data_IF_902850122292
#
_entry.id   IF_902850122292
#
_cell.length_a   1.000
_cell.length_b   1.000
_cell.length_c   1.000
_cell.angle_alpha   90.00
_cell.angle_beta   90.00
_cell.angle_gamma   90.00
#
_symmetry.space_group_name_H-M   'P 1'
#
loop_
_entity.id
_entity.type
_entity.pdbx_description
1 polymer ?
#
# COMPACT_ATOMS: atom_id res chain seq x y z
N UNK A 1 -1.84 19.19 15.20
CA UNK A 1 -1.02 18.67 14.28
C UNK A 1 -1.66 18.19 12.99
N UNK A 2 -1.04 18.42 11.97
CA UNK A 2 -1.34 18.22 10.72
C UNK A 2 -1.18 16.60 10.45
N UNK A 3 -1.98 16.27 9.75
CA UNK A 3 -1.78 14.21 9.65
C UNK A 3 -1.99 14.54 8.00
N UNK A 4 -1.02 13.28 7.72
CA UNK A 4 -1.21 12.54 6.77
C UNK A 4 -0.98 11.01 6.51
N UNK A 5 -2.61 10.90 5.99
CA UNK A 5 -3.26 9.21 5.99
C UNK A 5 -2.16 9.18 4.01
N UNK A 6 -1.22 7.85 4.40
CA UNK A 6 -0.93 7.63 3.06
C UNK A 6 -1.22 5.82 2.69
N UNK A 7 -1.52 5.76 1.30
CA UNK A 7 -1.58 4.27 1.38
C UNK A 7 -0.38 3.57 1.33
N UNK A 8 -0.10 2.20 1.19
CA UNK A 8 1.29 1.22 1.08
C UNK A 8 1.63 0.41 -0.75
N UNK A 9 0.53 -0.44 -0.82
CA UNK A 9 1.41 -1.00 -1.90
C UNK A 9 0.75 0.43 -3.30
N UNK A 10 1.70 0.08 -4.24
CA UNK A 10 1.30 1.25 -5.69
C UNK A 10 1.68 2.42 -4.69
N UNK A 11 1.75 2.91 -3.48
CA UNK A 11 2.16 4.20 -3.47
C UNK A 11 3.62 4.67 -2.74
N UNK A 12 3.85 3.90 -1.84
CA UNK A 12 5.47 3.93 -0.80
C UNK A 12 6.26 2.66 -1.72
N UNK A 13 5.37 1.45 -1.94
CA UNK A 13 5.89 0.57 -2.28
C UNK A 13 5.81 0.01 -3.77
N UNK A 14 6.87 -0.62 -4.67
CA UNK A 14 6.60 -1.10 -5.50
C UNK A 14 6.22 -2.66 -5.59
N UNK A 15 4.91 -2.71 -5.50
CA UNK A 15 4.48 -3.82 -5.36
C UNK A 15 4.63 -4.51 -6.44
N UNK A 16 4.92 -4.68 -8.13
CA UNK A 16 4.93 -5.01 -8.68
C UNK A 16 6.24 -5.99 -8.61
N UNK A 17 7.52 -5.49 -8.56
CA UNK A 17 8.55 -5.44 -8.41
C UNK A 17 8.56 -6.79 -7.10
N UNK A 18 7.91 -6.59 -6.15
CA UNK A 18 7.54 -7.45 -5.18
C UNK A 18 6.99 -8.69 -5.58
N UNK A 19 5.88 -8.91 -6.27
CA UNK A 19 5.36 -9.64 -6.74
C UNK A 19 5.79 -11.21 -7.79
N UNK A 20 6.72 -9.80 -8.29
CA UNK A 20 7.95 -10.91 -9.27
C UNK A 20 9.15 -11.70 -8.55
N UNK A 21 9.71 -10.90 -7.57
CA UNK A 21 10.76 -11.45 -6.19
C UNK A 21 9.59 -12.84 -5.72
N UNK A 22 8.29 -12.65 -5.23
CA UNK A 22 7.76 -13.59 -4.24
C UNK A 22 7.76 -14.77 -6.09
N UNK A 23 7.14 -14.74 -7.35
CA UNK A 23 7.26 -15.84 -7.63
C UNK A 23 8.51 -16.56 -8.20
N UNK A 24 9.39 -15.43 -8.43
CA UNK A 24 11.01 -16.32 -8.73
C UNK A 24 11.95 -16.54 -8.20
N UNK A 25 10.94 -16.89 -6.15
CA UNK A 25 11.63 -17.37 -4.94
C UNK A 25 11.09 -18.72 -5.13
N UNK A 26 9.56 -18.66 -6.04
CA UNK A 26 8.88 -19.87 -5.40
C UNK A 26 9.03 -21.31 -6.72
N UNK A 27 9.17 -20.60 -7.91
CA UNK A 27 9.56 -21.30 -9.39
C UNK A 27 10.28 -21.85 -9.23
N UNK A 28 11.59 -22.09 -8.79
CA UNK A 28 11.52 -23.71 -8.20
C UNK A 28 11.10 -25.16 -7.54
N UNK A 29 10.19 -24.83 -6.48
CA UNK A 29 9.55 -25.68 -5.75
C UNK A 29 8.20 -25.90 -6.67
N UNK A 30 7.57 -25.34 -7.43
CA UNK A 30 6.24 -25.25 -7.85
C UNK A 30 6.55 -26.32 -9.14
N UNK A 31 4.60 -27.43 -8.47
CA UNK A 31 4.53 -28.28 -9.48
C UNK A 31 4.90 -27.73 -11.68
N UNK A 32 4.39 -27.17 -11.36
CA UNK A 32 4.10 -26.75 -12.72
C UNK A 32 4.77 -24.88 -13.01
N UNK A 33 6.23 -24.99 -13.69
CA UNK A 33 7.33 -23.56 -13.18
C UNK A 33 6.73 -22.69 -14.51
N UNK A 34 5.36 -22.00 -14.64
CA UNK A 34 5.10 -21.37 -14.75
C UNK A 34 4.19 -20.17 -14.46
N UNK A 35 5.11 -18.63 -14.86
CA UNK A 35 4.22 -17.23 -14.17
C UNK A 35 2.36 -17.70 -14.89
N UNK A 36 2.15 -17.78 -15.61
CA UNK A 36 1.04 -18.19 -15.60
C UNK A 36 0.10 -19.32 -14.85
N UNK A 37 0.43 -20.08 -14.57
CA UNK A 37 0.26 -21.22 -13.74
C UNK A 37 0.08 -20.36 -12.30
N UNK A 38 0.91 -19.58 -11.29
CA UNK A 38 1.20 -18.62 -10.20
C UNK A 38 0.37 -17.99 -10.61
N UNK A 39 -0.15 -17.00 -11.45
CA UNK A 39 -1.25 -15.89 -11.31
C UNK A 39 -2.70 -16.66 -11.42
N UNK A 40 -2.58 -17.51 -12.44
CA UNK A 40 -4.05 -17.86 -12.02
C UNK A 40 -4.71 -18.91 -11.12
N UNK A 41 -3.55 -19.32 -10.44
CA UNK A 41 -3.59 -20.27 -8.89
C UNK A 41 -4.13 -18.95 -7.49
N UNK A 42 -3.31 -17.69 -8.25
CA UNK A 42 -3.38 -16.65 -6.94
C UNK A 42 -4.61 -16.13 -7.45
N UNK A 43 -5.28 -15.94 -8.57
CA UNK A 43 -6.18 -15.27 -8.57
C UNK A 43 -7.54 -15.81 -8.31
N UNK A 44 -7.38 -17.66 -8.15
CA UNK A 44 -8.35 -18.15 -7.61
C UNK A 44 -8.28 -18.17 -5.47
N UNK A 45 -7.59 -18.14 -5.22
CA UNK A 45 -7.14 -18.10 -4.34
C UNK A 45 -7.76 -16.53 -3.53
N UNK A 46 -7.11 -15.29 -4.10
CA UNK A 46 -7.74 -14.63 -3.82
C UNK A 46 -9.60 -14.18 -4.30
N UNK A 47 -10.01 -14.80 -5.34
CA UNK A 47 -11.52 -14.65 -5.54
C UNK A 47 -12.19 -15.89 -4.43
N UNK A 48 -11.55 -16.99 -4.23
CA UNK A 48 -11.85 -17.80 -2.63
C UNK A 48 -12.28 -16.98 -1.65
N UNK A 49 -11.04 -16.35 -0.87
CA UNK A 49 -10.98 -15.90 0.16
C UNK A 49 -11.62 -14.16 0.26
N UNK A 50 -11.76 -13.77 -1.09
CA UNK A 50 -11.11 -12.16 -0.83
C UNK A 50 -10.17 -11.25 -0.69
N UNK A 51 -9.09 -12.11 -0.24
CA UNK A 51 -7.86 -11.60 -0.08
C UNK A 51 -6.49 -12.40 -0.52
N UNK A 52 -6.02 -12.01 -0.60
CA UNK A 52 -4.50 -13.03 -1.19
C UNK A 52 -3.87 -13.68 0.11
N UNK A 53 -4.01 -15.06 0.33
CA UNK A 53 -2.70 -15.90 1.44
C UNK A 53 -1.83 -16.69 0.93
N UNK A 54 -0.67 -16.37 1.15
CA UNK A 54 0.46 -16.86 0.14
C UNK A 54 0.56 -18.28 0.75
N UNK A 55 -0.26 -19.09 2.29
CA UNK A 55 0.06 -20.45 2.22
C UNK A 55 -0.75 -20.87 2.01
N UNK A 56 -2.35 -20.85 1.76
CA UNK A 56 -3.07 -21.73 0.46
C UNK A 56 -2.68 -21.44 -0.47
N UNK A 57 -2.00 -20.71 -1.13
CA UNK A 57 -1.90 -20.30 -2.51
C UNK A 57 -0.59 -21.44 -2.61
N UNK A 58 0.96 -21.88 -1.81
CA UNK A 58 1.38 -22.48 -2.19
C UNK A 58 0.91 -24.23 -1.68
N UNK A 59 0.39 -24.22 -0.96
CA UNK A 59 -0.81 -25.78 -1.00
C UNK A 59 -1.27 -26.07 -2.36
N UNK A 60 -1.86 -25.01 -3.08
CA UNK A 60 -2.06 -25.36 -4.22
C UNK A 60 -0.90 -25.56 -5.34
N UNK A 61 -0.09 -24.98 -5.32
CA UNK A 61 1.03 -25.17 -6.61
C UNK A 61 2.13 -25.59 -6.12
N UNK A 62 2.70 -26.13 -4.92
CA UNK A 62 3.63 -26.73 -4.64
C UNK A 62 3.75 -27.97 -3.63
N UNK A 63 4.28 -28.80 -4.61
CA UNK A 63 4.62 -30.64 -3.46
C UNK A 63 4.42 -30.24 -1.93
N UNK A 64 3.86 -31.38 -1.41
CA UNK A 64 3.67 -31.22 0.43
C UNK A 64 5.43 -31.81 0.62
N UNK A 65 6.50 -31.57 -0.39
CA UNK A 65 7.80 -31.82 -0.33
C UNK A 65 8.56 -31.11 0.18
N UNK A 66 8.28 -30.36 -0.65
CA UNK A 66 8.47 -28.79 -0.98
C UNK A 66 7.85 -27.36 -0.24
N UNK A 67 6.74 -28.10 0.18
CA UNK A 67 6.08 -26.77 0.79
C UNK A 67 6.69 -25.76 2.16
N UNK A 68 7.70 -26.23 2.91
CA UNK A 68 8.51 -25.78 3.45
C UNK A 68 9.57 -25.19 3.51
N UNK A 69 9.98 -25.61 2.08
CA UNK A 69 11.28 -24.92 1.55
C UNK A 69 10.59 -22.93 1.11
N UNK A 70 9.29 -23.52 -0.24
CA UNK A 70 8.91 -22.90 -0.94
C UNK A 70 8.31 -21.74 0.28
N UNK A 71 7.43 -21.71 1.57
CA UNK A 71 7.67 -20.87 2.73
C UNK A 71 8.73 -20.07 3.74
N UNK A 72 9.39 -20.79 3.24
CA UNK A 72 10.56 -20.16 3.43
C UNK A 72 11.36 -19.01 2.67
N UNK A 73 11.40 -19.11 1.52
CA UNK A 73 11.52 -18.69 0.43
C UNK A 73 10.64 -17.37 0.34
N UNK A 74 9.63 -17.39 0.41
CA UNK A 74 8.81 -16.49 0.50
C UNK A 74 8.72 -15.56 2.02
N UNK A 75 9.11 -16.07 3.04
CA UNK A 75 9.52 -15.15 4.22
C UNK A 75 10.95 -14.37 3.90
N UNK A 76 11.67 -14.53 3.36
CA UNK A 76 13.08 -14.64 2.85
C UNK A 76 12.74 -12.87 1.83
N UNK A 77 11.95 -13.31 1.53
CA UNK A 77 11.36 -11.91 0.40
C UNK A 77 10.82 -10.71 0.95
N UNK A 78 9.99 -11.60 2.08
CA UNK A 78 9.18 -10.54 2.76
C UNK A 78 10.37 -9.67 3.80
N UNK A 79 11.52 -10.47 4.53
CA UNK A 79 12.45 -9.94 4.92
C UNK A 79 13.08 -9.06 4.56
N UNK A 80 13.26 -8.59 3.38
CA UNK A 80 13.77 -7.71 2.74
C UNK A 80 12.81 -6.59 2.05
N UNK A 81 11.71 -6.58 2.24
CA UNK A 81 10.90 -5.71 1.83
C UNK A 81 10.99 -3.96 1.62
N UNK A 82 11.95 -3.70 2.46
CA UNK A 82 12.58 -2.47 2.34
C UNK A 82 13.31 -2.37 0.55
N UNK A 83 13.98 -3.62 0.14
CA UNK A 83 13.88 -2.94 -1.19
C UNK A 83 13.13 -3.18 -2.14
N UNK A 84 12.18 -2.82 -2.08
CA UNK A 84 10.71 -2.82 -2.83
C UNK A 84 10.25 -1.43 -2.47
N UNK A 85 10.50 -0.32 -1.53
CA UNK A 85 10.32 1.07 -1.63
C UNK A 85 10.65 2.16 -3.29
N UNK A 86 9.64 3.05 -3.20
CA UNK A 86 9.93 3.70 -4.05
C UNK A 86 11.71 4.82 -3.81
N UNK A 87 11.69 5.32 -4.46
CA UNK A 87 13.17 5.87 -3.93
C UNK A 87 13.02 6.95 -3.40
N UNK A 88 12.32 7.54 -3.53
CA UNK A 88 11.31 8.62 -2.75
C UNK A 88 10.67 8.39 -1.25
N UNK A 89 10.30 7.48 -1.33
CA UNK A 89 8.95 7.36 -0.03
C UNK A 89 10.43 7.83 1.49
N UNK A 90 11.66 7.26 1.56
CA UNK A 90 12.09 7.68 3.15
C UNK A 90 12.25 8.90 2.85
N UNK A 91 12.68 9.69 1.91
CA UNK A 91 12.44 11.65 1.86
C UNK A 91 11.74 11.63 2.21
N UNK A 92 10.07 11.51 1.93
CA UNK A 92 8.97 12.15 2.21
C UNK A 92 8.63 11.93 3.47
N UNK A 93 9.06 10.64 4.68
CA UNK A 93 8.88 10.63 5.61
C UNK A 93 10.17 11.61 6.28
N UNK A 94 10.95 12.07 6.16
CA UNK A 94 12.23 12.91 6.39
C UNK A 94 12.03 14.13 6.17
N UNK A 95 10.99 14.55 5.03
CA UNK A 95 10.67 15.98 5.09
C UNK A 95 9.00 16.60 5.73
N UNK A 96 8.59 15.21 5.76
CA UNK A 96 7.09 15.32 6.86
C UNK A 96 6.96 15.26 8.13
N UNK A 97 8.35 15.15 8.70
CA UNK A 97 8.34 14.55 9.97
C UNK A 97 7.52 15.16 11.17
N UNK A 98 7.34 16.59 10.58
CA UNK A 98 6.10 17.43 11.89
C UNK A 98 4.54 16.89 11.68
N UNK A 99 4.55 16.07 10.45
CA UNK A 99 3.17 15.72 10.67
C UNK A 99 3.25 14.32 11.39
N UNK A 100 1.97 14.28 11.59
CA UNK A 100 1.55 13.03 12.06
C UNK A 100 0.68 12.03 10.80
N UNK A 101 2.09 10.81 10.73
CA UNK A 101 1.66 9.90 9.49
C UNK A 101 1.06 8.60 9.66
N UNK A 102 0.33 8.38 8.79
CA UNK A 102 -0.69 6.99 8.51
C UNK A 102 -0.17 6.57 7.91
N UNK A 103 0.10 4.96 7.58
CA UNK A 103 -0.25 4.09 6.35
C UNK A 103 -1.58 3.42 6.60
N UNK A 104 -2.56 3.73 5.73
CA UNK A 104 -3.37 2.68 5.83
C UNK A 104 -3.85 2.11 4.36
N UNK A 105 -3.48 0.67 4.57
CA UNK A 105 -3.52 -0.58 3.64
C UNK A 105 -4.50 -1.47 3.76
N UNK A 106 -5.10 -1.81 2.38
CA UNK A 106 -5.20 -3.13 2.32
C UNK A 106 -4.54 -4.24 2.80
N UNK A 107 -4.91 -5.52 3.16
CA UNK A 107 -4.55 -6.49 3.54
C UNK A 107 -4.68 -7.50 4.49
N UNK A 108 -4.31 -8.63 4.49
CA UNK A 108 -4.25 -9.11 5.85
C UNK A 108 -3.76 -9.01 6.77
N UNK A 109 -3.60 -9.27 8.13
CA UNK A 109 -2.65 -8.81 9.34
C UNK A 109 -1.40 -9.25 9.62
N UNK A 110 -1.28 -10.48 9.01
CA UNK A 110 -0.04 -10.97 9.40
C UNK A 110 0.87 -10.54 8.17
N UNK A 111 0.67 -10.92 6.79
CA UNK A 111 1.28 -10.89 5.72
C UNK A 111 1.95 -9.27 5.57
N UNK A 112 0.43 -8.23 5.48
CA UNK A 112 0.80 -7.28 5.29
C UNK A 112 2.12 -6.18 6.36
N UNK A 113 1.26 -7.05 7.36
CA UNK A 113 2.43 -6.08 8.70
C UNK A 113 3.87 -6.32 8.40
N UNK A 114 4.07 -7.45 8.55
CA UNK A 114 5.71 -7.86 8.51
C UNK A 114 5.81 -7.18 6.75
N UNK A 115 5.16 -7.25 5.88
CA UNK A 115 5.88 -6.55 4.49
C UNK A 115 6.15 -4.88 5.19
N UNK A 116 5.28 -4.04 5.89
CA UNK A 116 5.69 -3.14 6.24
C UNK A 116 6.71 -2.80 7.18
N UNK A 117 6.64 -3.67 8.37
CA UNK A 117 7.52 -3.74 9.28
C UNK A 117 9.20 -3.87 8.62
N UNK A 118 9.26 -5.05 7.60
CA UNK A 118 10.78 -5.20 7.17
C UNK A 118 11.14 -4.38 6.42
N UNK A 119 10.40 -2.88 6.03
CA UNK A 119 10.51 -1.39 5.36
C UNK A 119 10.81 -0.85 6.39
N UNK A 120 10.65 -0.69 7.53
CA UNK A 120 11.08 -0.02 8.79
C UNK A 120 10.19 1.54 9.04
N UNK A 121 9.06 1.41 8.13
CA UNK A 121 8.09 2.22 8.03
C UNK A 121 6.98 2.64 9.28
N UNK A 122 7.14 1.50 9.90
CA UNK A 122 6.62 1.69 10.82
C UNK A 122 7.31 2.25 12.15
N UNK A 123 8.43 2.20 12.22
CA UNK A 123 9.01 3.41 13.39
C UNK A 123 8.64 4.50 12.73
N UNK A 124 8.41 4.89 11.72
CA UNK A 124 8.14 6.54 10.97
C UNK A 124 6.66 6.83 10.96
N UNK A 125 5.88 6.04 11.18
CA UNK A 125 4.40 6.15 10.72
C UNK A 125 3.39 5.54 11.14
N UNK A 126 2.07 5.55 12.07
CA UNK A 126 1.13 4.32 12.81
C UNK A 126 0.30 3.54 11.12
N UNK A 127 0.44 2.29 11.73
CA UNK A 127 -0.23 1.22 10.45
C UNK A 127 -0.91 0.88 10.92
N UNK A 128 -1.76 1.10 9.96
CA UNK A 128 -3.81 0.62 9.79
C UNK A 128 -3.61 -0.71 9.10
N UNK A 129 -3.83 -1.56 8.91
CA UNK A 129 -4.39 -2.62 8.31
C UNK A 129 -6.18 -3.24 8.20
N UNK A 130 -6.29 -3.00 6.79
CA UNK A 130 -8.02 -3.21 6.62
C UNK A 130 -7.95 -3.81 5.75
N UNK A 131 -9.31 -4.81 5.84
CA UNK A 131 -10.00 -5.46 4.72
C UNK A 131 -10.97 -4.85 3.62
N UNK A 132 -11.37 -4.02 4.28
CA UNK A 132 -12.20 -2.88 3.43
C UNK A 132 -12.21 -1.50 3.24
N UNK A 133 -13.11 -1.05 3.04
CA UNK A 133 -12.74 0.76 2.45
C UNK A 133 -11.41 1.80 3.48
N UNK A 134 -10.79 2.27 3.03
CA UNK A 134 -10.08 3.11 3.50
C UNK A 134 -10.75 4.35 4.97
N UNK A 135 -11.95 4.80 3.94
CA UNK A 135 -12.81 5.91 4.78
C UNK A 135 -13.18 5.42 5.94
N UNK A 136 -13.88 4.08 6.70
CA UNK A 136 -13.96 3.75 7.55
C UNK A 136 -12.83 4.37 8.80
N UNK A 137 -12.15 3.99 8.61
CA UNK A 137 -10.86 4.78 9.32
C UNK A 137 -10.72 6.39 9.10
N UNK A 138 -11.20 6.86 8.41
CA UNK A 138 -10.59 8.20 8.91
C UNK A 138 -11.20 9.23 9.48
N UNK A 139 -12.61 8.84 10.19
CA UNK A 139 -13.06 9.42 11.20
C UNK A 139 -12.36 9.63 12.35
N UNK A 140 -11.54 8.52 13.00
CA UNK A 140 -10.64 8.32 13.80
C UNK A 140 -9.41 8.89 13.76
N UNK A 141 -8.93 9.05 12.44
CA UNK A 141 -7.40 9.41 12.42
C UNK A 141 -7.93 11.20 12.20
N UNK A 142 -8.70 11.75 11.23
CA UNK A 142 -8.56 13.13 11.55
C UNK A 142 -9.32 13.80 12.24
N UNK A 143 -10.07 13.31 13.63
CA UNK A 143 -10.31 13.43 14.31
C UNK A 143 -9.55 14.91 15.36
N UNK A 144 -9.36 16.21 15.78
CA UNK A 144 -8.50 16.78 15.84
C UNK A 144 -7.96 17.53 15.65
N UNK A 145 -7.84 17.21 14.17
CA UNK A 145 -7.01 17.75 12.96
C UNK A 145 -7.35 19.93 13.12
N UNK A 146 -6.76 20.44 13.22
CA UNK A 146 -6.45 21.53 12.97
C UNK A 146 -8.03 22.13 11.97
N UNK A 147 -8.95 23.39 11.99
CA UNK A 147 -9.71 23.37 10.71
C UNK A 147 -8.63 24.37 9.85
N UNK A 148 -8.57 24.59 8.73
CA UNK A 148 -8.21 24.81 7.52
C UNK A 148 -8.67 26.37 7.76
N UNK A 149 -7.73 27.52 8.28
CA UNK A 149 -8.36 28.59 8.20
C UNK A 149 -8.24 29.64 6.87
N UNK A 150 -9.67 29.81 6.08
CA UNK A 150 -9.78 29.71 4.64
C UNK A 150 -8.96 31.51 4.83
N UNK A 151 -8.13 31.66 3.11
CA UNK A 151 -7.60 33.27 3.34
C UNK A 151 -6.09 33.24 3.99
N UNK A 152 -6.08 32.30 4.70
CA UNK A 152 -3.82 32.42 4.98
C UNK A 152 -3.37 31.92 3.59
N UNK A 153 -2.40 32.15 2.91
CA UNK A 153 -1.41 31.47 1.72
C UNK A 153 0.13 31.12 2.42
N UNK A 154 -0.28 31.01 3.98
CA UNK A 154 0.56 29.73 4.25
C UNK A 154 -0.07 28.67 5.12
N UNK A 155 -1.65 28.30 5.22
CA UNK A 155 -1.62 27.57 5.69
C UNK A 155 -1.45 25.99 5.60
N UNK A 156 -1.02 25.29 5.84
CA UNK A 156 -0.17 23.98 6.09
C UNK A 156 -1.63 23.02 6.13
N UNK A 157 -1.38 22.45 5.17
CA UNK A 157 -2.94 21.27 4.83
C UNK A 157 -2.94 20.17 5.95
N UNK A 158 -4.12 20.53 7.02
CA UNK A 158 -4.33 20.16 8.13
C UNK A 158 -4.54 18.24 8.12
N UNK A 159 -4.96 17.94 6.85
CA UNK A 159 -5.05 17.02 6.59
C UNK A 159 -5.29 16.28 4.65
N UNK A 160 -4.27 15.60 4.75
CA UNK A 160 -3.89 15.06 3.15
C UNK A 160 -3.89 13.50 3.35
N UNK A 161 -4.27 12.80 1.92
CA UNK A 161 -4.33 11.51 2.11
C UNK A 161 -3.88 11.65 0.58
N UNK A 162 -2.89 10.04 0.33
CA UNK A 162 -1.80 9.74 -1.09
C UNK A 162 -2.73 8.66 -0.86
N UNK A 163 -3.36 8.12 -2.33
CA UNK A 163 -3.80 7.19 -2.67
C UNK A 163 -3.43 6.78 -4.45
N UNK A 164 -2.98 5.90 -4.44
CA UNK A 164 -2.99 5.55 -6.07
C UNK A 164 -4.28 4.67 -6.76
N UNK A 165 -4.92 4.55 -5.84
CA UNK A 165 -6.53 3.90 -6.41
C UNK A 165 -7.61 4.89 -6.31
N UNK A 166 -7.71 5.10 -7.43
CA UNK A 166 -8.79 6.44 -8.07
C UNK A 166 -10.10 6.48 -7.00
N UNK A 167 -10.68 5.41 -7.55
CA UNK A 167 -12.24 5.38 -6.27
C UNK A 167 -11.71 5.63 -4.62
N UNK A 168 -11.18 5.26 -4.22
CA UNK A 168 -10.70 5.83 -2.48
C UNK A 168 -10.52 7.03 -2.43
N UNK A 169 -9.94 7.24 -3.39
CA UNK A 169 -9.74 9.48 -3.63
C UNK A 169 -11.42 9.76 -3.60
N UNK A 170 -11.82 9.58 -4.48
CA UNK A 170 -13.25 9.76 -4.72
C UNK A 170 -13.99 9.71 -3.52
N UNK A 171 -14.19 8.29 -2.85
CA UNK A 171 -14.67 8.37 -1.44
C UNK A 171 -14.51 9.10 -0.29
N UNK A 172 -12.99 9.20 -0.20
CA UNK A 172 -12.77 10.42 0.15
C UNK A 172 -12.95 11.95 0.38
N UNK A 173 -12.96 12.69 -0.41
CA UNK A 173 -13.38 13.59 -1.01
C UNK A 173 -14.46 14.01 -1.00
N UNK A 174 -15.09 13.01 -1.03
CA UNK A 174 -16.72 12.77 -0.84
C UNK A 174 -17.31 12.75 0.43
N UNK A 175 -16.90 12.17 1.35
CA UNK A 175 -17.44 11.95 2.59
C UNK A 175 -16.21 13.15 3.60
N UNK A 176 -15.12 13.47 3.27
CA UNK A 176 -14.70 14.50 3.99
C UNK A 176 -13.85 15.68 2.81
N UNK A 177 -14.53 16.50 2.09
CA UNK A 177 -14.25 17.38 1.36
C UNK A 177 -12.84 18.40 1.70
N UNK A 178 -12.68 18.44 3.06
CA UNK A 178 -11.69 19.52 3.46
C UNK A 178 -10.36 18.67 3.45
N UNK A 179 -10.33 17.47 3.25
CA UNK A 179 -9.10 16.34 3.18
C UNK A 179 -8.30 17.08 1.80
N UNK A 180 -7.24 17.31 1.75
CA UNK A 180 -6.68 17.26 0.09
C UNK A 180 -6.06 15.82 0.37
N UNK A 181 -6.58 15.73 -1.26
CA UNK A 181 -6.21 14.36 -1.75
C UNK A 181 -5.48 14.36 -2.84
N UNK A 182 -4.12 13.98 -2.79
CA UNK A 182 -3.36 13.59 -3.96
C UNK A 182 -3.52 12.70 -4.42
N UNK A 183 -3.82 12.05 -6.17
CA UNK A 183 -3.86 10.76 -6.49
C UNK A 183 -2.49 10.80 -7.15
N UNK A 184 -2.17 9.59 -6.48
CA UNK A 184 -0.41 9.21 -6.91
C UNK A 184 -0.83 8.30 -7.72
N UNK A 185 -0.03 8.41 -9.07
CA UNK A 185 0.19 7.27 -10.37
C UNK A 185 1.62 7.30 -10.72
N UNK A 186 2.06 6.45 -10.16
CA UNK A 186 3.45 5.20 -10.08
C UNK A 186 3.38 5.14 -11.61
N UNK A 187 4.83 5.27 -12.69
CA UNK A 187 5.14 4.63 -13.63
C UNK A 187 4.69 3.34 -13.23
N UNK A 188 3.86 2.07 -14.43
CA UNK A 188 3.76 1.07 -13.87
C UNK A 188 2.47 0.94 -13.07
N UNK A 189 2.11 1.72 -12.16
CA UNK A 189 1.22 1.28 -10.97
C UNK A 189 -0.47 0.59 -11.69
N UNK A 190 -0.69 -0.16 -10.58
CA UNK A 190 -1.96 -1.05 -10.59
C UNK A 190 -2.99 0.15 -11.36
N UNK A 191 -3.28 0.50 -11.00
CA UNK A 191 -3.97 1.87 -10.87
C UNK A 191 -4.36 3.09 -11.63
N UNK A 192 -2.99 3.51 -12.74
CA UNK A 192 -2.57 4.12 -13.36
C UNK A 192 -3.65 4.91 -14.27
N UNK A 193 -4.57 3.84 -14.75
CA UNK A 193 -5.58 4.37 -16.01
C UNK A 193 -6.98 4.15 -15.10
N UNK A 194 -6.67 3.67 -14.08
CA UNK A 194 -8.67 3.74 -13.48
C UNK A 194 -8.68 5.16 -13.31
N UNK A 195 -10.08 5.73 -13.00
CA UNK A 195 -10.39 6.75 -13.35
C UNK A 195 -10.52 7.42 -11.62
N UNK A 196 -10.38 8.44 -11.54
CA UNK A 196 -10.78 9.50 -10.48
C UNK A 196 -11.34 10.83 -10.79
N UNK A 197 -12.31 10.86 -9.95
CA UNK A 197 -12.96 12.63 -10.76
C UNK A 197 -12.95 13.72 -9.68
N UNK A 198 -12.34 13.05 -8.25
CA UNK A 198 -12.45 14.35 -6.78
C UNK A 198 -11.54 14.31 -6.25
N UNK A 199 -9.86 14.73 -6.97
CA UNK A 199 -9.02 14.94 -6.30
C UNK A 199 -8.49 15.92 -6.48
N UNK A 200 -7.44 16.79 -5.78
CA UNK A 200 -6.93 18.24 -5.62
C UNK A 200 -5.88 18.06 -6.68
N UNK A 201 -4.82 17.50 -6.22
CA UNK A 201 -4.09 17.36 -6.69
C UNK A 201 -3.57 15.33 -7.71
N UNK A 202 -2.63 15.59 -8.76
CA UNK A 202 -2.08 14.65 -9.57
C UNK A 202 -0.72 14.15 -9.41
N UNK A 203 -0.23 13.35 -8.62
CA UNK A 203 1.59 13.17 -9.08
C UNK A 203 1.67 11.72 -9.08
N UNK A 204 3.44 11.68 -9.53
CA UNK A 204 3.57 10.19 -9.95
C UNK A 204 4.71 10.19 -8.99
N UNK A 205 4.98 11.30 -7.82
CA UNK A 205 5.86 10.57 -7.13
C UNK A 205 5.63 11.64 -5.41
N UNK A 206 6.48 11.29 -4.97
CA UNK A 206 6.50 11.40 -3.40
C UNK A 206 7.04 12.93 -3.11
N UNK A 207 7.93 13.58 -4.23
CA UNK A 207 8.72 15.14 -4.44
C UNK A 207 7.60 16.35 -4.33
N UNK A 208 7.05 16.16 -3.44
CA UNK A 208 5.61 17.31 -3.47
C UNK A 208 5.93 18.01 -2.48
N UNK A 209 4.88 19.47 -2.59
CA UNK A 209 4.72 20.46 -1.07
C UNK A 209 3.49 20.40 -0.76
N UNK A 210 3.56 20.21 0.68
CA UNK A 210 2.55 20.12 1.34
C UNK A 210 2.28 21.49 2.53
#
# INVERSE_FOLDING_TARGET
MPKIIIDFDYTLFDADKFKDALYKAVEPFMIEKSRKSWDQSKDEIQYKLAFYDYKEHLKKIVDKENLKEAEKAIEKVIQKSDKFLYNDALDFFKKYKKYEIYIVSFGVDGFQKNKIKATGLDKKAKVIITRGEKVKHFKKIIKGTPRQKRGSAMAEESAVFIDDKGSEIDMIKEEYPQVVCYWMRRPKGKFINSPCEKFDHKINNLKIKL
#
